data_IF_537765519126
#
_entry.id   IF_537765519126
#
_cell.length_a   1.000
_cell.length_b   1.000
_cell.length_c   1.000
_cell.angle_alpha   90.00
_cell.angle_beta   90.00
_cell.angle_gamma   90.00
#
_symmetry.space_group_name_H-M   'P 1'
#
loop_
_entity.id
_entity.type
_entity.pdbx_description
1 polymer ?
#
# COMPACT_ATOMS: atom_id res chain seq x y z
N UNK A 1 11.62 -15.95 39.37
CA UNK A 1 10.18 -16.29 40.38
C UNK A 1 9.80 -17.66 39.68
N UNK A 2 9.94 -18.63 40.73
CA UNK A 2 9.67 -19.94 39.77
C UNK A 2 7.91 -19.83 40.08
N UNK A 3 7.30 -20.28 38.91
CA UNK A 3 5.78 -20.64 38.85
C UNK A 3 5.31 -22.07 38.34
N UNK A 4 4.30 -22.03 38.33
CA UNK A 4 3.61 -23.55 38.63
C UNK A 4 2.55 -22.82 37.54
N UNK A 5 1.81 -23.46 36.15
CA UNK A 5 0.03 -23.28 35.80
C UNK A 5 0.31 -24.82 34.98
N UNK A 6 -0.91 -25.10 35.97
CA UNK A 6 -1.73 -26.43 35.78
C UNK A 6 -3.05 -26.05 34.56
N UNK A 7 -3.22 -26.37 33.77
CA UNK A 7 -4.02 -26.72 32.96
C UNK A 7 -4.97 -28.21 33.09
N UNK A 8 -6.32 -28.38 32.30
CA UNK A 8 -6.89 -29.83 32.37
C UNK A 8 -5.83 -31.11 31.79
N UNK A 9 -4.70 -30.60 31.16
CA UNK A 9 -3.77 -31.79 30.50
C UNK A 9 -2.40 -31.58 30.39
N UNK A 10 -2.36 -30.31 31.16
CA UNK A 10 -0.43 -30.31 31.35
C UNK A 10 -0.24 -29.18 32.55
N UNK A 11 0.88 -29.64 32.95
CA UNK A 11 1.38 -29.02 34.17
C UNK A 11 3.04 -28.13 33.47
N UNK A 12 3.29 -27.01 33.94
CA UNK A 12 4.04 -26.28 33.49
C UNK A 12 5.30 -25.76 34.27
N UNK A 13 6.06 -25.92 35.06
CA UNK A 13 6.98 -25.33 35.74
C UNK A 13 8.19 -24.31 34.71
N UNK A 14 7.95 -22.93 35.03
CA UNK A 14 8.75 -22.02 34.98
C UNK A 14 9.44 -21.06 35.15
N UNK A 15 10.57 -20.45 35.49
CA UNK A 15 11.11 -19.34 35.96
C UNK A 15 10.95 -17.97 35.10
N UNK A 16 10.44 -16.92 35.62
CA UNK A 16 10.10 -15.47 35.45
C UNK A 16 10.60 -14.50 35.93
N UNK A 17 10.98 -13.44 35.31
CA UNK A 17 10.89 -12.35 36.04
C UNK A 17 10.25 -12.13 37.16
N UNK A 18 10.82 -11.42 38.48
CA UNK A 18 9.55 -11.12 39.49
C UNK A 18 8.99 -9.84 39.49
N UNK A 19 8.62 -9.79 38.05
CA UNK A 19 7.53 -8.44 37.74
C UNK A 19 5.89 -8.65 37.59
N UNK A 20 5.04 -7.70 38.14
CA UNK A 20 3.37 -8.40 37.39
C UNK A 20 3.50 -8.66 35.89
N UNK A 21 4.00 -7.54 35.36
CA UNK A 21 4.20 -7.70 33.05
C UNK A 21 4.78 -9.13 33.36
N UNK A 22 5.56 -9.89 33.73
CA UNK A 22 6.70 -10.66 33.11
C UNK A 22 5.67 -12.15 33.76
N UNK A 23 4.79 -12.36 34.77
CA UNK A 23 3.87 -13.72 35.13
C UNK A 23 2.84 -13.22 34.52
N UNK A 24 2.09 -12.52 34.12
CA UNK A 24 1.11 -12.36 33.37
C UNK A 24 1.09 -12.39 31.80
N UNK A 25 2.38 -11.86 31.64
CA UNK A 25 2.67 -12.21 30.27
C UNK A 25 2.87 -13.89 29.71
N UNK A 26 3.87 -14.48 30.63
CA UNK A 26 3.93 -16.09 30.70
C UNK A 26 2.17 -16.76 30.87
N UNK A 27 1.48 -16.63 31.67
CA UNK A 27 0.52 -16.91 31.74
C UNK A 27 -0.19 -16.98 30.76
N UNK A 28 -0.78 -15.56 30.05
CA UNK A 28 -1.32 -15.02 28.64
C UNK A 28 -0.42 -16.16 27.59
N UNK A 29 0.64 -16.23 27.64
CA UNK A 29 1.12 -17.25 26.54
C UNK A 29 0.39 -18.57 26.19
N UNK A 30 0.27 -19.08 27.31
CA UNK A 30 -0.02 -20.51 27.44
C UNK A 30 -1.76 -20.64 26.49
N UNK A 31 -2.64 -19.39 26.65
CA UNK A 31 -3.39 -19.13 25.91
C UNK A 31 -3.54 -19.82 24.07
N UNK A 32 -2.33 -19.49 23.82
CA UNK A 32 -1.86 -19.77 22.50
C UNK A 32 -2.60 -20.83 21.83
N UNK A 33 -2.04 -21.80 22.49
CA UNK A 33 -2.84 -23.32 22.13
C UNK A 33 -3.21 -24.15 23.15
N UNK A 34 -3.98 -23.15 24.11
CA UNK A 34 -5.20 -24.15 25.28
C UNK A 34 -6.17 -24.57 24.31
N UNK A 35 -6.56 -25.67 24.36
CA UNK A 35 -8.12 -25.96 24.09
C UNK A 35 -8.93 -25.42 25.39
N UNK A 36 -10.62 -25.39 24.02
CA UNK A 36 -11.50 -24.88 24.81
C UNK A 36 -12.85 -25.50 25.11
N UNK A 37 -13.18 -25.80 26.65
CA UNK A 37 -13.03 -25.12 27.59
C UNK A 37 -11.51 -25.73 28.58
N UNK A 38 -11.34 -24.85 29.10
CA UNK A 38 -10.26 -25.31 30.07
C UNK A 38 -10.29 -24.13 31.31
N UNK A 39 -8.96 -24.83 32.20
CA UNK A 39 -8.80 -23.54 33.44
C UNK A 39 -7.09 -23.27 33.47
N UNK A 40 -7.09 -22.30 33.71
CA UNK A 40 -5.19 -22.07 34.05
C UNK A 40 -5.19 -22.22 35.70
N UNK A 41 -4.67 -23.18 36.76
CA UNK A 41 -4.54 -22.33 38.17
C UNK A 41 -2.91 -22.24 38.27
N UNK A 42 -2.48 -21.00 38.61
CA UNK A 42 -1.10 -20.37 38.89
C UNK A 42 -0.98 -20.44 39.81
N UNK A 43 0.01 -21.02 40.42
CA UNK A 43 1.00 -20.98 42.02
C UNK A 43 2.29 -20.19 41.53
N UNK A 44 2.04 -19.31 42.51
CA UNK A 44 3.47 -18.89 42.58
C UNK A 44 3.62 -18.43 44.29
N UNK A 45 5.11 -18.06 44.51
CA UNK A 45 5.80 -17.69 45.69
C UNK A 45 5.03 -16.78 46.91
N UNK A 46 4.43 -15.62 45.71
CA UNK A 46 3.63 -14.15 46.59
C UNK A 46 2.30 -14.76 45.85
N UNK A 47 1.31 -16.31 46.03
CA UNK A 47 0.12 -15.93 46.01
C UNK A 47 -0.57 -16.99 44.77
N UNK A 48 -1.97 -17.19 44.76
CA UNK A 48 -1.99 -17.93 43.67
C UNK A 48 -3.23 -16.96 42.44
N UNK A 49 -3.61 -17.61 41.25
CA UNK A 49 -4.79 -17.13 40.83
C UNK A 49 -5.16 -18.08 39.90
N UNK A 50 -6.44 -18.18 40.02
CA UNK A 50 -7.20 -19.13 38.92
C UNK A 50 -8.09 -18.34 38.02
N UNK A 51 -7.83 -19.26 36.28
CA UNK A 51 -8.27 -18.15 35.42
C UNK A 51 -9.08 -19.47 34.66
N UNK A 52 -10.70 -19.02 34.47
CA UNK A 52 -11.52 -19.71 33.90
C UNK A 52 -11.30 -19.29 32.53
N UNK A 53 -11.76 -20.63 31.07
CA UNK A 53 -11.54 -20.85 29.98
C UNK A 53 -12.55 -20.67 29.60
N UNK A 54 -13.41 -19.81 28.72
CA UNK A 54 -14.99 -20.44 28.62
C UNK A 54 -15.09 -20.07 27.02
N UNK A 55 -16.06 -20.91 26.20
CA UNK A 55 -15.85 -20.52 24.64
C UNK A 55 -16.89 -19.45 24.86
N UNK A 56 -16.89 -18.77 23.83
CA UNK A 56 -17.73 -17.44 24.01
C UNK A 56 -18.67 -17.33 22.57
N UNK A 57 -17.70 -18.01 21.22
CA UNK A 57 -18.11 -17.84 20.05
C UNK A 57 -17.14 -18.51 19.00
N UNK A 58 -17.19 -18.48 17.88
CA UNK A 58 -16.05 -19.06 17.28
C UNK A 58 -15.38 -17.81 16.29
N UNK A 59 -14.09 -19.03 15.68
CA UNK A 59 -13.41 -18.08 14.78
C UNK A 59 -13.09 -19.28 13.55
N UNK A 60 -12.67 -18.48 12.31
CA UNK A 60 -12.42 -19.60 11.02
C UNK A 60 -10.66 -18.93 11.03
N UNK A 61 -10.24 -20.21 10.78
CA UNK A 61 -8.84 -20.61 10.34
C UNK A 61 -8.38 -21.45 9.14
N UNK A 62 -7.70 -21.16 8.28
CA UNK A 62 -6.95 -21.94 7.33
C UNK A 62 -8.88 -23.08 7.20
N UNK A 63 -10.19 -22.22 6.77
CA UNK A 63 -11.08 -23.26 6.93
C UNK A 63 -11.67 -23.93 7.51
N UNK A 64 -11.05 -24.27 8.45
CA UNK A 64 -11.59 -24.77 10.08
C UNK A 64 -12.05 -23.64 10.90
N UNK A 65 -12.96 -24.15 11.39
CA UNK A 65 -14.40 -23.11 12.74
C UNK A 65 -13.38 -23.85 13.86
N UNK A 66 -12.87 -22.66 14.89
CA UNK A 66 -12.70 -22.73 16.18
C UNK A 66 -13.19 -22.41 17.36
N UNK A 67 -13.23 -22.77 18.38
CA UNK A 67 -13.70 -22.04 19.45
C UNK A 67 -13.40 -20.60 19.73
N UNK A 68 -13.57 -19.68 19.96
CA UNK A 68 -12.97 -18.50 20.46
C UNK A 68 -13.34 -18.68 21.96
N UNK A 69 -11.73 -18.50 22.54
CA UNK A 69 -11.74 -18.17 23.90
C UNK A 69 -12.60 -16.96 24.94
N UNK A 70 -12.53 -16.71 26.10
CA UNK A 70 -13.36 -16.03 26.81
C UNK A 70 -12.59 -16.18 28.11
N UNK A 71 -11.52 -15.69 28.83
CA UNK A 71 -10.78 -15.66 30.00
C UNK A 71 -11.42 -14.96 31.05
N UNK A 72 -12.17 -15.35 31.94
CA UNK A 72 -12.66 -14.71 33.77
C UNK A 72 -11.65 -15.06 34.47
N UNK A 73 -11.30 -14.22 35.36
CA UNK A 73 -10.68 -14.46 36.71
C UNK A 73 -11.18 -14.87 38.04
N UNK A 74 -11.64 -16.05 38.10
CA UNK A 74 -12.44 -16.35 39.43
C UNK A 74 -11.86 -16.00 40.62
N UNK A 75 -10.50 -16.40 40.89
CA UNK A 75 -9.69 -15.53 42.25
C UNK A 75 -8.38 -15.32 41.87
N UNK A 76 -8.33 -14.21 42.37
CA UNK A 76 -6.06 -13.87 42.41
C UNK A 76 -5.82 -13.08 43.76
N UNK A 77 -4.99 -13.86 43.98
CA UNK A 77 -4.15 -13.02 45.73
C UNK A 77 -3.05 -12.90 44.85
N UNK A 78 -2.05 -13.01 44.12
CA UNK A 78 -0.71 -12.65 43.64
C UNK A 78 -0.76 -11.33 44.15
N UNK A 79 0.68 -10.67 44.90
CA UNK A 79 0.77 -9.93 45.26
C UNK A 79 1.98 -9.10 44.47
N UNK A 80 2.10 -8.44 43.56
CA UNK A 80 3.10 -8.16 43.55
C UNK A 80 3.04 -6.27 42.81
N UNK A 81 3.96 -5.57 42.88
CA UNK A 81 4.13 -3.99 42.46
C UNK A 81 3.45 -3.83 41.14
N UNK A 82 2.91 -3.33 40.99
CA UNK A 82 2.10 -3.08 39.94
C UNK A 82 3.16 -2.39 38.81
N UNK A 83 2.78 -3.28 37.89
CA UNK A 83 3.98 -2.79 36.45
C UNK A 83 3.52 -2.06 35.29
N UNK A 84 4.41 -1.61 34.60
CA UNK A 84 3.82 -0.80 33.17
C UNK A 84 3.45 -1.48 31.95
N UNK A 85 2.55 -1.05 31.49
CA UNK A 85 2.57 -2.03 30.23
C UNK A 85 1.91 -1.46 28.95
N UNK A 86 2.90 -1.98 27.74
CA UNK A 86 2.49 -1.34 26.35
C UNK A 86 1.40 -0.74 25.57
N UNK A 87 1.37 0.29 25.34
CA UNK A 87 0.66 0.63 24.33
C UNK A 87 0.42 -0.43 23.04
N UNK A 88 -0.59 -1.04 22.53
CA UNK A 88 -0.80 -1.81 21.57
C UNK A 88 -1.74 -1.88 20.64
N UNK A 89 -1.81 -2.20 19.33
CA UNK A 89 -2.69 -1.99 17.97
C UNK A 89 -2.89 -3.58 17.27
N UNK A 90 -3.95 -3.90 17.48
CA UNK A 90 -3.81 -5.16 17.55
C UNK A 90 -4.77 -5.51 15.83
N UNK A 91 -5.02 -6.06 14.72
CA UNK A 91 -5.64 -6.20 13.18
C UNK A 91 -6.20 -7.49 13.47
N UNK A 92 -7.39 -7.86 12.85
CA UNK A 92 -7.92 -9.45 12.56
C UNK A 92 -8.58 -8.97 11.40
N UNK A 93 -7.75 -9.73 10.08
CA UNK A 93 -8.44 -9.88 8.79
C UNK A 93 -8.56 -11.44 8.49
N UNK A 94 -9.96 -11.51 8.35
CA UNK A 94 -10.01 -13.15 8.00
C UNK A 94 -11.40 -12.93 7.13
N UNK A 95 -11.03 -13.19 5.70
CA UNK A 95 -12.23 -13.58 4.64
C UNK A 95 -13.45 -13.89 4.71
N UNK A 96 -12.84 -15.36 5.39
CA UNK A 96 -14.19 -16.14 5.64
C UNK A 96 -15.38 -16.08 6.49
N UNK A 97 -14.43 -15.62 7.69
CA UNK A 97 -15.88 -14.70 8.98
C UNK A 97 -16.06 -13.18 8.59
N UNK A 98 -15.63 -12.63 7.34
CA UNK A 98 -15.40 -11.07 7.43
C UNK A 98 -15.16 -10.67 8.10
N UNK A 99 -13.89 -10.87 9.00
CA UNK A 99 -13.32 -10.24 9.74
C UNK A 99 -12.50 -9.10 9.13
N UNK A 100 -12.52 -7.69 9.86
CA UNK A 100 -11.87 -6.94 9.03
C UNK A 100 -11.64 -5.79 10.41
N UNK A 101 -11.10 -6.11 11.45
CA UNK A 101 -11.39 -5.51 12.80
C UNK A 101 -9.74 -5.03 13.45
N UNK A 102 -10.26 -4.12 14.24
CA UNK A 102 -8.58 -3.76 15.22
C UNK A 102 -9.57 -3.90 16.88
N UNK A 103 -7.93 -3.56 17.52
CA UNK A 103 -8.35 -3.38 18.97
C UNK A 103 -6.96 -3.07 19.63
N UNK A 104 -7.12 -1.32 19.94
CA UNK A 104 -6.46 -1.14 20.18
C UNK A 104 -6.30 -1.12 22.17
N UNK A 105 -5.32 -1.38 22.45
CA UNK A 105 -4.75 -1.37 23.91
C UNK A 105 -4.39 0.35 24.64
N UNK A 106 -5.08 0.34 25.62
CA UNK A 106 -4.31 1.99 26.02
C UNK A 106 -4.40 1.61 28.10
N UNK A 107 -3.67 1.16 28.04
CA UNK A 107 -3.14 0.89 29.37
C UNK A 107 -3.11 2.33 29.61
N UNK A 108 -3.74 2.72 31.30
CA UNK A 108 -3.70 4.19 32.13
C UNK A 108 -3.56 3.78 33.44
N UNK A 109 -3.11 3.98 34.07
CA UNK A 109 -2.93 4.07 35.77
C UNK A 109 -3.07 2.29 35.56
N UNK A 110 -3.89 2.09 36.86
CA UNK A 110 -4.04 1.01 37.30
C UNK A 110 -5.54 0.07 36.14
N UNK A 111 -5.60 0.82 35.11
CA UNK A 111 -6.99 -0.23 34.29
C UNK A 111 -6.30 -0.23 32.87
N UNK A 112 -6.76 -1.10 32.23
CA UNK A 112 -6.74 -1.26 30.66
C UNK A 112 -8.09 -0.65 29.72
N UNK A 113 -7.73 0.59 29.28
CA UNK A 113 -8.40 0.66 28.05
C UNK A 113 -8.57 0.04 27.03
N UNK A 114 -9.73 -0.03 26.30
CA UNK A 114 -9.79 -0.39 24.61
C UNK A 114 -10.27 0.13 23.44
N UNK A 115 -9.72 0.65 22.45
CA UNK A 115 -10.68 0.96 21.21
C UNK A 115 -10.80 -0.32 20.30
N UNK A 116 -11.64 -0.69 19.72
CA UNK A 116 -12.03 -1.65 19.01
C UNK A 116 -13.17 -1.31 18.02
N UNK A 117 -13.06 -1.40 16.94
CA UNK A 117 -13.97 -1.75 15.69
C UNK A 117 -13.83 -2.32 14.88
N UNK A 118 -14.35 -2.55 13.66
CA UNK A 118 -13.81 -2.49 11.70
C UNK A 118 -13.10 -1.66 11.62
N UNK A 119 -12.19 -2.09 10.77
CA UNK A 119 -10.78 -1.48 10.22
C UNK A 119 -11.98 -0.58 9.32
N UNK A 120 -11.51 0.62 9.01
CA UNK A 120 -12.08 1.94 8.30
C UNK A 120 -13.37 2.21 8.36
N UNK A 121 -13.93 1.78 9.67
CA UNK A 121 -15.87 2.55 9.66
C UNK A 121 -15.50 3.26 10.87
N UNK A 122 -15.90 4.86 11.19
CA UNK A 122 -16.38 5.63 11.63
C UNK A 122 -17.22 5.52 13.61
N UNK A 123 -17.21 6.70 14.07
CA UNK A 123 -18.04 6.03 15.55
C UNK A 123 -19.48 6.64 14.53
N UNK A 124 -20.61 5.39 15.01
CA UNK A 124 -21.76 6.13 15.12
C UNK A 124 -22.32 5.02 13.83
N UNK A 125 -20.98 4.61 12.66
CA UNK A 125 -21.19 3.62 11.78
C UNK A 125 -21.53 1.89 12.21
N UNK A 126 -22.31 1.39 11.38
CA UNK A 126 -22.31 -0.34 11.54
C UNK A 126 -21.33 -0.84 11.90
N UNK A 127 -20.51 -1.26 12.93
CA UNK A 127 -19.46 -2.53 13.48
C UNK A 127 -18.62 -0.89 13.82
N UNK A 128 -19.06 0.06 13.54
CA UNK A 128 -17.53 1.31 13.97
C UNK A 128 -16.90 1.15 15.12
N UNK A 129 -16.19 2.40 15.11
CA UNK A 129 -15.30 2.47 16.44
C UNK A 129 -16.23 2.51 17.61
N UNK A 130 -15.83 1.71 18.91
CA UNK A 130 -15.88 1.90 19.82
C UNK A 130 -15.29 1.96 21.02
N UNK A 131 -15.20 2.50 22.00
CA UNK A 131 -14.25 2.33 23.53
C UNK A 131 -15.37 1.23 24.43
N UNK A 132 -13.90 0.44 25.01
CA UNK A 132 -14.27 -0.36 26.01
C UNK A 132 -15.69 0.18 27.44
N UNK A 133 -16.20 0.03 27.11
CA UNK A 133 -17.60 0.82 28.56
C UNK A 133 -16.81 0.36 30.09
N UNK A 134 -16.48 -0.59 29.97
CA UNK A 134 -15.69 -1.10 31.42
C UNK A 134 -14.35 -1.16 31.22
N UNK A 135 -13.64 -0.93 31.46
CA UNK A 135 -11.76 -1.45 31.32
C UNK A 135 -11.66 -2.19 32.39
N UNK A 136 -10.42 -3.03 32.13
CA UNK A 136 -10.17 -4.17 33.02
C UNK A 136 -9.19 -4.19 33.71
N UNK A 137 -8.97 -4.37 35.02
CA UNK A 137 -7.84 -4.41 36.00
C UNK A 137 -6.54 -4.38 34.88
N UNK A 138 -5.56 -3.80 34.81
CA UNK A 138 -4.37 -3.60 34.73
C UNK A 138 -3.24 -4.86 34.25
N UNK A 139 -3.64 -5.60 35.08
CA UNK A 139 -3.02 -6.88 34.94
C UNK A 139 -3.36 -8.14 34.34
N UNK A 140 -4.82 -7.77 33.68
CA UNK A 140 -5.14 -8.75 32.61
C UNK A 140 -4.59 -8.10 31.61
N UNK A 141 -3.62 -7.10 31.17
CA UNK A 141 -3.76 -6.94 29.77
C UNK A 141 -2.82 -7.76 28.83
N UNK A 142 -2.17 -8.66 29.80
CA UNK A 142 -1.03 -10.24 28.47
C UNK A 142 -2.47 -10.90 28.13
N UNK A 143 -3.18 -11.12 29.42
CA UNK A 143 -4.46 -12.39 29.46
C UNK A 143 -5.44 -11.98 28.59
N UNK A 144 -5.73 -10.29 28.22
CA UNK A 144 -6.49 -9.66 26.95
C UNK A 144 -5.66 -10.25 25.55
N UNK A 145 -4.60 -9.51 25.98
CA UNK A 145 -3.59 -9.27 24.62
C UNK A 145 -3.62 -10.84 23.98
N UNK A 146 -3.28 -12.17 24.54
CA UNK A 146 -2.62 -13.29 24.13
C UNK A 146 -4.52 -13.76 23.83
N UNK A 147 -5.49 -13.54 24.19
CA UNK A 147 -7.18 -14.13 24.37
C UNK A 147 -7.18 -13.40 23.21
N UNK A 148 -6.66 -12.09 22.29
CA UNK A 148 -6.64 -11.91 21.16
C UNK A 148 -5.94 -12.79 20.12
N UNK A 149 -4.40 -12.39 20.11
CA UNK A 149 -3.77 -13.24 19.32
C UNK A 149 -4.39 -14.83 19.34
N UNK A 150 -4.80 -15.75 19.95
CA UNK A 150 -5.60 -16.80 19.40
C UNK A 150 -6.82 -16.90 18.64
N UNK A 151 -7.48 -15.48 18.51
CA UNK A 151 -8.39 -15.26 17.88
C UNK A 151 -8.16 -15.11 16.41
N UNK A 152 -6.83 -15.11 16.13
CA UNK A 152 -6.38 -14.74 14.56
C UNK A 152 -6.21 -13.27 14.52
N UNK A 153 -6.18 -12.13 15.73
CA UNK A 153 -5.62 -11.10 15.71
C UNK A 153 -3.82 -11.11 15.72
N UNK A 154 -3.45 -10.41 15.20
CA UNK A 154 -1.80 -10.22 14.55
C UNK A 154 -1.30 -8.71 15.49
N UNK A 155 -0.15 -8.52 16.02
CA UNK A 155 0.39 -7.02 16.83
C UNK A 155 1.08 -6.46 15.43
N UNK A 156 0.42 -5.34 15.33
CA UNK A 156 0.80 -4.02 14.28
C UNK A 156 1.11 -2.87 14.51
N UNK A 157 1.43 -2.95 16.36
CA UNK A 157 1.81 -2.13 16.65
C UNK A 157 3.18 -0.70 16.46
N UNK A 158 4.23 -1.67 15.92
CA UNK A 158 5.19 -0.93 15.17
C UNK A 158 4.62 -0.20 13.72
N UNK A 159 3.56 -0.31 13.34
CA UNK A 159 3.24 0.24 12.14
C UNK A 159 2.06 1.34 12.33
N UNK A 160 1.47 0.95 13.40
CA UNK A 160 -0.57 2.00 13.89
C UNK A 160 0.37 2.66 14.98
N UNK A 161 1.20 2.54 15.83
CA UNK A 161 1.78 3.47 16.73
C UNK A 161 2.79 3.67 16.45
N UNK A 162 3.26 3.43 15.45
CA UNK A 162 4.96 4.23 15.00
C UNK A 162 4.51 6.00 15.35
N UNK A 163 5.54 6.77 15.86
CA UNK A 163 5.04 8.18 15.93
C UNK A 163 4.54 8.34 13.91
N UNK A 164 4.13 9.09 14.68
CA UNK A 164 3.71 10.30 12.67
C UNK A 164 4.93 10.55 12.44
N UNK A 165 5.63 10.22 11.36
CA UNK A 165 7.33 11.07 11.48
C UNK A 165 7.15 12.50 11.95
N UNK A 166 7.71 12.25 13.32
CA UNK A 166 7.39 14.05 13.72
C UNK A 166 8.47 14.85 13.27
N UNK A 167 7.77 15.73 12.19
CA UNK A 167 7.75 16.76 11.67
C UNK A 167 9.30 16.88 12.03
N UNK A 168 10.12 16.38 10.98
CA UNK A 168 11.67 16.64 10.27
C UNK A 168 11.49 17.88 9.96
N UNK A 169 11.96 18.84 10.54
CA UNK A 169 11.71 20.47 10.39
C UNK A 169 12.01 20.79 9.14
N UNK A 170 10.23 21.31 8.45
CA UNK A 170 9.68 20.75 7.29
C UNK A 170 10.78 21.50 6.14
N UNK A 171 11.66 21.05 5.52
CA UNK A 171 12.56 21.56 4.71
C UNK A 171 11.92 22.59 4.21
N UNK A 172 12.42 24.04 4.25
CA UNK A 172 11.62 25.03 4.44
C UNK A 172 11.15 24.58 2.84
N UNK A 173 9.49 24.39 2.70
CA UNK A 173 8.81 24.57 1.24
C UNK A 173 9.60 25.43 0.15
N UNK A 174 10.21 25.21 -0.80
CA UNK A 174 10.94 25.66 -1.30
C UNK A 174 9.39 26.26 -2.53
N UNK A 175 8.91 27.72 -1.99
CA UNK A 175 8.03 27.71 -3.01
C UNK A 175 8.01 27.94 -4.42
N UNK A 176 7.34 27.36 -5.63
CA UNK A 176 7.31 27.62 -6.34
C UNK A 176 6.85 29.23 -6.65
N UNK A 177 7.20 30.26 -7.51
CA UNK A 177 7.19 31.44 -7.52
C UNK A 177 6.31 31.55 -8.97
N UNK A 178 5.98 30.43 -9.61
CA UNK A 178 5.04 30.69 -10.70
C UNK A 178 3.67 30.06 -10.73
N UNK A 179 2.49 31.24 -10.95
CA UNK A 179 1.50 30.31 -10.35
C UNK A 179 0.95 29.49 -11.25
N UNK A 180 1.58 28.90 -12.31
CA UNK A 180 1.08 27.77 -13.11
C UNK A 180 1.96 26.46 -12.70
N UNK A 181 2.58 26.50 -12.16
CA UNK A 181 3.64 25.47 -11.49
C UNK A 181 2.77 25.13 -10.20
N UNK A 182 2.45 26.35 -9.11
CA UNK A 182 1.57 26.23 -8.27
C UNK A 182 0.28 24.93 -8.47
N UNK A 183 -0.07 26.39 -9.41
CA UNK A 183 -1.59 25.27 -9.93
C UNK A 183 -1.72 24.10 -10.20
N UNK A 184 -0.73 23.48 -11.04
CA UNK A 184 -0.47 22.00 -11.43
C UNK A 184 -0.41 21.71 -10.45
N UNK A 185 0.59 21.69 -9.59
CA UNK A 185 1.18 20.89 -8.23
C UNK A 185 -0.04 20.91 -7.21
N UNK A 186 -1.21 21.70 -7.20
CA UNK A 186 -1.99 21.80 -6.15
C UNK A 186 -3.41 21.10 -7.12
N UNK A 187 -3.68 20.78 -8.07
CA UNK A 187 -4.50 20.45 -8.42
C UNK A 187 -3.95 18.83 -8.85
N UNK A 188 -2.49 18.36 -9.05
CA UNK A 188 -2.36 16.90 -9.08
C UNK A 188 -2.20 16.62 -7.41
N UNK A 189 -1.43 17.27 -6.90
CA UNK A 189 -2.04 16.48 -5.49
C UNK A 189 -3.48 16.56 -4.65
N UNK A 190 -4.29 17.20 -5.27
CA UNK A 190 -5.82 17.07 -5.03
C UNK A 190 -6.56 15.58 -5.84
N UNK A 191 -5.96 15.38 -6.68
CA UNK A 191 -6.28 13.85 -7.30
C UNK A 191 -5.78 12.78 -6.05
N UNK A 192 -4.54 13.01 -6.32
CA UNK A 192 -3.46 12.26 -5.52
C UNK A 192 -4.29 11.73 -3.67
N UNK A 193 -4.34 12.85 -3.33
CA UNK A 193 -5.43 13.37 -1.88
C UNK A 193 -7.01 12.43 -2.13
N UNK A 194 -7.14 12.83 -2.93
CA UNK A 194 -8.78 11.80 -3.48
C UNK A 194 -8.73 10.55 -3.11
N UNK A 195 -7.57 9.82 -3.87
CA UNK A 195 -7.29 8.65 -3.86
C UNK A 195 -7.23 7.93 -2.92
N UNK A 196 -6.17 8.28 -1.56
CA UNK A 196 -6.15 8.12 -0.42
C UNK A 196 -7.19 8.42 0.57
N UNK A 197 -7.59 9.23 0.48
CA UNK A 197 -8.86 9.30 1.19
C UNK A 197 -10.24 8.86 0.97
N UNK A 198 -10.11 8.49 -0.37
CA UNK A 198 -11.45 7.34 -0.39
C UNK A 198 -11.51 6.00 -0.35
N UNK A 199 -9.73 5.62 -0.65
CA UNK A 199 -9.26 4.36 -0.56
C UNK A 199 -8.86 3.70 0.70
N UNK A 200 -7.96 4.20 1.35
CA UNK A 200 -7.58 4.43 2.77
C UNK A 200 -7.67 4.42 4.15
N UNK A 201 -7.50 3.52 5.13
CA UNK A 201 -8.31 3.86 6.24
C UNK A 201 -7.01 4.62 6.93
N UNK A 202 -7.43 5.25 7.76
CA UNK A 202 -6.15 6.50 8.79
C UNK A 202 -5.34 7.31 7.72
N UNK A 203 -6.17 7.53 6.28
CA UNK A 203 -5.44 8.79 5.25
C UNK A 203 -5.03 9.45 5.73
N UNK A 204 -5.12 10.57 7.03
CA UNK A 204 -4.87 11.45 7.54
C UNK A 204 -3.38 11.12 8.41
N UNK A 205 -2.82 10.00 8.05
CA UNK A 205 -1.48 9.88 8.41
C UNK A 205 -0.77 8.94 8.15
N UNK A 206 -0.57 8.55 6.34
CA UNK A 206 0.33 8.23 5.64
C UNK A 206 1.63 8.41 6.13
N UNK A 207 2.88 7.38 6.53
CA UNK A 207 4.30 7.93 6.83
C UNK A 207 4.79 6.78 5.97
N UNK A 208 6.25 7.34 6.07
CA UNK A 208 7.43 6.61 5.08
C UNK A 208 7.21 5.26 4.92
N UNK A 209 7.50 4.30 6.28
CA UNK A 209 7.71 3.18 6.59
C UNK A 209 6.59 2.32 6.03
N UNK A 210 5.19 3.00 6.69
CA UNK A 210 4.03 2.40 5.27
C UNK A 210 3.79 1.98 3.84
N UNK A 211 3.88 3.33 3.55
CA UNK A 211 4.67 3.71 2.04
C UNK A 211 5.64 2.34 1.79
N UNK A 212 6.67 2.59 2.23
CA UNK A 212 8.14 1.55 1.91
C UNK A 212 7.95 -0.09 2.63
N UNK A 213 7.01 -0.57 3.12
CA UNK A 213 6.22 -1.63 3.52
C UNK A 213 5.38 -2.59 2.45
N UNK A 214 4.84 -1.34 1.94
CA UNK A 214 3.33 -1.59 0.98
C UNK A 214 4.12 -1.59 -0.53
N UNK A 215 5.15 -0.99 -0.53
CA UNK A 215 5.94 -1.41 -1.78
C UNK A 215 6.31 -2.76 -1.77
N UNK A 216 7.12 -2.85 -0.98
CA UNK A 216 7.63 -4.40 -0.91
C UNK A 216 6.81 -5.85 -0.85
N UNK A 217 5.89 -5.50 -0.04
CA UNK A 217 4.61 -6.26 -0.29
C UNK A 217 4.06 -6.10 -1.45
N UNK A 218 3.88 -5.38 -2.75
CA UNK A 218 3.53 -5.64 -3.54
C UNK A 218 4.24 -5.92 -4.57
N UNK A 219 5.54 -5.66 -4.42
CA UNK A 219 6.94 -6.45 -5.14
C UNK A 219 6.78 -8.01 -4.95
N UNK A 220 6.24 -8.15 -3.73
CA UNK A 220 6.25 -10.03 -3.43
C UNK A 220 5.11 -9.94 -4.18
N UNK A 221 3.74 -9.58 -4.06
CA UNK A 221 2.82 -9.86 -4.84
C UNK A 221 2.92 -10.41 -5.52
N UNK A 222 3.50 -9.90 -7.11
CA UNK A 222 4.03 -9.99 -8.31
C UNK A 222 4.30 -11.08 -8.41
N UNK A 223 5.06 -11.93 -7.80
CA UNK A 223 5.90 -12.94 -7.63
C UNK A 223 4.94 -14.40 -7.37
N UNK A 224 3.82 -13.92 -6.93
CA UNK A 224 2.78 -15.24 -6.54
C UNK A 224 1.67 -15.83 -7.72
N UNK A 225 2.32 -17.27 -7.63
CA UNK A 225 1.92 -17.85 -8.86
C UNK A 225 0.52 -18.20 -8.41
N UNK A 226 -0.09 -18.73 -7.00
CA UNK A 226 -1.07 -19.86 -6.56
C UNK A 226 -2.76 -18.23 -6.00
N UNK A 227 -3.49 -18.97 -6.02
CA UNK A 227 -4.37 -17.85 -5.51
C UNK A 227 -4.26 -17.90 -3.87
N UNK A 228 -3.63 -19.07 -2.83
CA UNK A 228 -3.90 -18.76 -1.83
C UNK A 228 -2.40 -17.76 -1.22
N UNK A 229 -1.71 -18.17 -2.10
CA UNK A 229 -0.08 -17.40 -1.78
C UNK A 229 -0.32 -15.72 -1.92
N UNK A 230 -0.81 -15.52 -3.17
CA UNK A 230 -1.41 -14.20 -3.46
C UNK A 230 -2.31 -13.69 -2.53
N UNK A 231 -3.28 -14.16 -2.07
CA UNK A 231 -4.39 -13.53 -1.59
C UNK A 231 -4.32 -13.45 0.32
N UNK A 232 -3.20 -14.82 0.63
CA UNK A 232 -1.72 -14.33 2.02
C UNK A 232 -1.16 -13.47 2.13
N UNK A 233 -0.04 -13.23 0.98
CA UNK A 233 0.39 -11.87 0.66
C UNK A 233 -0.19 -10.59 0.97
N UNK A 234 -1.48 -10.13 -0.21
CA UNK A 234 -2.40 -9.61 0.02
C UNK A 234 -2.95 -9.02 0.87
N UNK A 235 -3.55 -10.12 2.47
CA UNK A 235 -3.84 -9.92 3.16
C UNK A 235 -2.89 -9.19 4.47
N UNK A 236 -1.75 -9.32 4.11
CA UNK A 236 -0.59 -8.61 4.68
C UNK A 236 -0.53 -6.84 4.59
N UNK A 237 -0.53 -7.01 3.27
CA UNK A 237 -0.89 -5.52 2.59
C UNK A 237 -2.11 -5.11 3.01
N UNK A 238 -3.22 -5.37 3.46
CA UNK A 238 -4.45 -5.00 4.02
C UNK A 238 -4.22 -4.71 5.12
N UNK A 239 -3.39 -5.11 5.98
CA UNK A 239 -3.00 -5.42 7.46
C UNK A 239 -1.96 -4.15 7.04
N UNK A 240 -1.08 -3.47 6.34
CA UNK A 240 -0.21 -2.27 6.71
C UNK A 240 -1.20 -0.88 6.06
N UNK A 241 -1.82 -1.08 4.84
CA UNK A 241 -2.59 0.16 4.33
C UNK A 241 -3.70 -0.15 4.30
N UNK A 242 -4.49 -0.57 5.21
CA UNK A 242 -6.02 -0.96 5.24
C UNK A 242 -6.69 0.10 4.48
N UNK A 243 -7.60 -0.55 3.83
CA UNK A 243 -8.44 -0.52 2.47
C UNK A 243 -10.05 -0.18 3.31
N UNK A 244 -10.56 0.64 3.23
CA UNK A 244 -12.11 1.18 3.15
C UNK A 244 -13.31 -0.15 2.87
N UNK A 245 -13.30 -0.91 3.19
CA UNK A 245 -14.49 -1.90 2.65
C UNK A 245 -15.42 -2.80 3.74
N UNK A 246 -16.64 -2.68 3.31
CA UNK A 246 -17.53 -3.92 3.99
C UNK A 246 -16.84 -5.33 4.60
N UNK A 247 -17.08 -5.44 3.24
CA UNK A 247 -16.63 -6.99 2.91
C UNK A 247 -15.42 -7.68 2.18
N UNK A 248 -14.31 -7.99 3.19
CA UNK A 248 -12.92 -8.81 3.07
C UNK A 248 -12.69 -9.44 1.58
N UNK A 249 -13.45 -10.05 1.29
CA UNK A 249 -13.75 -10.87 0.10
C UNK A 249 -13.58 -9.79 -1.24
N UNK A 250 -14.28 -9.00 -0.74
CA UNK A 250 -14.19 -8.12 -1.97
C UNK A 250 -12.55 -7.72 -2.60
N UNK A 251 -12.17 -7.41 -1.78
CA UNK A 251 -10.75 -6.89 -2.29
C UNK A 251 -9.66 -8.06 -2.13
N UNK A 252 -9.99 -9.24 -2.47
CA UNK A 252 -9.21 -10.68 -2.69
C UNK A 252 -9.32 -11.12 -4.29
N UNK A 253 -8.53 -11.39 -4.64
CA UNK A 253 -8.70 -12.59 -5.94
C UNK A 253 -9.23 -13.56 -5.50
N UNK A 254 -10.28 -13.75 -6.69
CA UNK A 254 -11.35 -15.10 -6.82
C UNK A 254 -10.64 -16.00 -7.66
N UNK A 255 -9.93 -15.59 -8.80
CA UNK A 255 -8.89 -16.51 -9.86
C UNK A 255 -7.67 -15.69 -10.23
N UNK A 256 -6.68 -16.54 -10.56
CA UNK A 256 -5.60 -15.86 -10.74
C UNK A 256 -5.68 -14.28 -11.89
N UNK A 257 -6.51 -15.12 -12.97
CA UNK A 257 -6.69 -13.96 -13.59
C UNK A 257 -7.33 -12.58 -12.80
N UNK A 258 -7.78 -12.45 -11.81
CA UNK A 258 -7.33 -11.50 -11.28
C UNK A 258 -6.59 -10.13 -10.84
N UNK A 259 -5.21 -10.98 -10.35
CA UNK A 259 -4.14 -10.45 -10.11
C UNK A 259 -4.00 -9.60 -10.76
N UNK A 260 -3.62 -8.71 -11.87
CA UNK A 260 -3.29 -7.88 -12.71
C UNK A 260 -3.60 -6.72 -12.10
N UNK A 261 -5.36 -6.90 -12.54
CA UNK A 261 -6.28 -5.93 -12.23
C UNK A 261 -6.30 -4.99 -10.18
N UNK A 262 -6.03 -6.11 -9.69
CA UNK A 262 -5.62 -6.11 -8.23
C UNK A 262 -4.24 -5.71 -7.94
N UNK A 263 -3.26 -5.65 -8.34
CA UNK A 263 -2.06 -5.23 -8.69
C UNK A 263 -2.14 -3.76 -9.40
N UNK A 264 -2.17 -3.54 -9.87
CA UNK A 264 -3.02 -2.00 -10.67
C UNK A 264 -3.30 -1.32 -9.70
N UNK A 265 -4.46 -1.92 -9.63
CA UNK A 265 -5.44 -1.09 -8.13
C UNK A 265 -4.96 -0.82 -6.82
N UNK A 266 -3.99 -1.58 -6.02
CA UNK A 266 -2.81 -1.26 -5.20
C UNK A 266 -1.65 -0.61 -5.03
N UNK A 267 -1.13 -0.65 -6.48
CA UNK A 267 0.08 0.46 -6.71
C UNK A 267 -0.38 1.87 -7.11
N UNK A 268 -2.02 1.85 -8.02
CA UNK A 268 -2.19 3.20 -8.22
C UNK A 268 -2.69 3.90 -6.66
N UNK A 269 -3.11 3.23 -5.60
CA UNK A 269 -3.07 3.60 -4.21
C UNK A 269 -1.57 4.30 -3.42
N UNK A 270 -0.82 2.77 -3.78
CA UNK A 270 0.61 3.22 -2.93
C UNK A 270 1.42 4.54 -3.37
N UNK A 271 0.72 4.03 -4.92
CA UNK A 271 1.67 5.53 -5.64
C UNK A 271 0.85 7.34 -5.46
N UNK A 272 -0.18 7.24 -5.01
CA UNK A 272 -0.86 8.29 -4.67
C UNK A 272 -0.37 8.23 -2.81
N UNK A 273 -0.34 7.30 -1.88
CA UNK A 273 -0.01 7.09 -1.28
C UNK A 273 1.71 8.47 -0.74
N UNK A 274 2.42 7.91 -1.66
CA UNK A 274 4.10 8.38 -1.72
C UNK A 274 4.01 10.21 -1.94
N UNK A 275 3.54 10.93 -2.53
CA UNK A 275 3.09 11.78 -2.44
C UNK A 275 2.02 12.58 -1.19
N UNK A 276 1.75 12.13 -0.61
CA UNK A 276 0.97 12.73 0.97
C UNK A 276 1.97 13.09 1.52
N UNK A 277 1.76 13.77 2.21
CA UNK A 277 2.49 15.37 3.08
C UNK A 277 1.96 15.18 4.65
N UNK A 278 2.29 15.57 5.61
CA UNK A 278 1.77 16.13 7.06
C UNK A 278 1.11 16.92 7.19
N UNK A 279 -0.13 17.44 7.83
CA UNK A 279 -1.51 18.58 7.29
C UNK A 279 -0.79 19.58 7.39
N UNK A 280 -1.20 20.66 6.37
CA UNK A 280 -0.61 22.04 6.24
C UNK A 280 0.34 22.24 5.31
N UNK A 281 1.08 20.84 4.89
CA UNK A 281 1.84 21.35 3.63
C UNK A 281 1.40 20.98 2.47
N UNK A 282 1.33 21.14 1.19
CA UNK A 282 1.19 20.39 0.15
C UNK A 282 2.47 20.37 -0.78
N UNK A 283 3.61 20.92 -0.17
CA UNK A 283 5.11 20.68 -1.24
C UNK A 283 4.56 21.52 -2.29
N UNK A 284 5.96 21.60 -3.52
CA UNK A 284 5.81 22.14 -4.57
C UNK A 284 6.86 21.62 -5.16
N UNK A 285 7.02 21.76 -6.42
CA UNK A 285 7.82 21.00 -7.99
C UNK A 285 9.27 21.44 -7.52
N UNK A 286 9.26 22.64 -7.11
CA UNK A 286 10.91 23.06 -6.86
C UNK A 286 11.36 22.27 -5.60
N UNK A 287 10.96 21.76 -4.52
CA UNK A 287 11.24 20.63 -3.27
C UNK A 287 12.29 19.73 -4.21
N UNK A 288 11.63 19.35 -5.34
CA UNK A 288 12.04 18.20 -6.15
C UNK A 288 13.05 18.34 -7.49
N UNK A 289 13.63 19.54 -7.68
CA UNK A 289 14.31 20.37 -8.83
C UNK A 289 13.78 20.10 -9.40
N UNK A 290 12.38 20.39 -9.95
CA UNK A 290 11.35 20.55 -11.20
C UNK A 290 11.24 21.41 -11.43
N UNK A 291 11.49 21.87 -12.90
CA UNK A 291 10.68 23.35 -13.57
C UNK A 291 9.58 22.97 -14.10
N UNK A 292 8.39 23.74 -13.94
CA UNK A 292 7.39 23.46 -15.04
C UNK A 292 6.86 24.95 -15.39
N UNK A 293 6.86 25.31 -16.14
CA UNK A 293 6.56 26.16 -17.15
C UNK A 293 5.23 25.65 -18.20
N UNK A 294 4.16 26.91 -18.58
CA UNK A 294 3.63 26.45 -19.51
C UNK A 294 4.22 26.85 -20.63
N UNK A 295 3.39 26.01 -21.66
CA UNK A 295 4.67 25.49 -23.02
C UNK A 295 4.41 26.77 -23.99
N UNK A 296 5.44 26.84 -24.42
CA UNK A 296 5.67 28.34 -26.00
C UNK A 296 4.57 27.61 -27.08
N UNK A 297 4.06 28.73 -27.64
CA UNK A 297 3.77 28.38 -29.02
C UNK A 297 4.63 27.20 -29.90
N UNK A 298 5.45 27.62 -30.15
CA UNK A 298 6.63 26.55 -30.70
C UNK A 298 6.20 25.09 -29.67
N UNK A 299 6.27 25.09 -28.67
CA UNK A 299 6.42 23.86 -28.00
C UNK A 299 4.75 23.64 -27.98
N UNK A 300 3.66 24.36 -27.79
CA UNK A 300 2.40 23.71 -28.10
C UNK A 300 2.54 23.03 -29.53
N UNK A 301 2.66 23.55 -30.35
CA UNK A 301 2.69 23.11 -32.11
C UNK A 301 3.40 21.78 -32.01
N UNK A 302 4.74 21.54 -31.42
CA UNK A 302 5.36 20.18 -31.28
C UNK A 302 4.65 19.08 -30.72
N UNK A 303 3.53 19.52 -29.56
CA UNK A 303 3.10 18.46 -28.70
C UNK A 303 1.90 18.62 -29.56
N UNK A 304 1.14 19.59 -30.02
CA UNK A 304 -0.16 18.96 -31.00
C UNK A 304 0.03 18.03 -31.94
N UNK A 305 1.29 18.17 -33.21
CA UNK A 305 1.48 17.49 -34.23
C UNK A 305 1.96 15.87 -33.84
N UNK A 306 2.28 15.65 -32.44
CA UNK A 306 2.19 14.38 -31.76
C UNK A 306 0.54 13.60 -31.71
N UNK A 307 -0.24 14.68 -31.84
CA UNK A 307 -1.48 14.19 -31.34
C UNK A 307 -2.43 14.23 -32.41
N UNK A 308 -3.53 12.87 -32.58
CA UNK A 308 -4.85 12.67 -33.31
C UNK A 308 -5.74 13.94 -33.46
N UNK A 309 -5.89 14.30 -34.60
CA UNK A 309 -7.25 15.69 -34.99
C UNK A 309 -8.21 15.28 -33.55
N UNK A 310 -9.01 13.82 -33.04
CA UNK A 310 -9.67 13.81 -32.02
C UNK A 310 -9.17 14.64 -30.91
N UNK A 311 -8.20 14.01 -30.65
CA UNK A 311 -7.28 14.45 -29.11
C UNK A 311 -6.84 15.95 -29.30
N UNK A 312 -6.11 16.66 -30.44
CA UNK A 312 -6.28 17.88 -30.54
C UNK A 312 -7.08 19.03 -30.14
N UNK A 313 -8.51 18.64 -30.33
CA UNK A 313 -9.43 19.64 -29.89
C UNK A 313 -9.70 19.26 -28.29
N UNK A 314 -9.41 18.54 -27.72
CA UNK A 314 -9.52 17.78 -26.45
C UNK A 314 -8.27 18.68 -25.65
N UNK A 315 -7.27 18.94 -25.87
CA UNK A 315 -6.08 19.77 -25.31
C UNK A 315 -6.63 21.03 -24.78
N UNK A 316 -6.55 21.32 -23.66
CA UNK A 316 -6.82 22.55 -22.92
C UNK A 316 -5.39 23.23 -22.24
N UNK A 317 -4.36 22.58 -21.41
CA UNK A 317 -3.01 23.27 -21.41
C UNK A 317 -2.03 22.36 -21.65
N UNK A 318 -0.99 22.73 -21.60
CA UNK A 318 0.15 22.04 -21.96
C UNK A 318 1.15 22.79 -21.07
N UNK A 319 1.94 21.73 -20.25
CA UNK A 319 3.11 22.23 -19.28
C UNK A 319 4.44 21.34 -19.98
N UNK A 320 5.78 22.51 -19.89
CA UNK A 320 7.09 22.31 -20.11
C UNK A 320 7.34 21.35 -18.66
N UNK A 321 8.17 20.14 -18.45
CA UNK A 321 8.08 19.60 -17.51
C UNK A 321 9.30 19.54 -17.46
N UNK A 322 10.37 19.92 -16.61
CA UNK A 322 12.23 19.58 -16.52
C UNK A 322 12.41 19.16 -15.34
N UNK A 323 12.33 17.96 -15.08
CA UNK A 323 12.95 17.11 -13.63
C UNK A 323 14.51 17.20 -14.07
N UNK A 324 14.90 17.87 -13.52
CA UNK A 324 16.86 17.86 -13.29
C UNK A 324 17.07 16.50 -12.78
N UNK A 325 17.25 15.79 -11.91
CA UNK A 325 17.28 14.33 -11.67
C UNK A 325 17.35 13.28 -12.64
N UNK A 326 15.59 13.43 -13.05
CA UNK A 326 15.45 12.00 -14.13
C UNK A 326 16.07 12.72 -15.41
N UNK A 327 16.43 13.91 -15.63
CA UNK A 327 16.86 14.06 -17.16
C UNK A 327 18.36 14.37 -17.01
N UNK A 328 18.93 14.35 -15.92
CA UNK A 328 20.33 13.77 -15.28
C UNK A 328 20.41 12.21 -15.63
N UNK A 329 20.17 11.55 -15.01
CA UNK A 329 19.70 9.87 -15.72
C UNK A 329 19.21 9.75 -16.56
N UNK A 330 18.52 10.31 -17.44
CA UNK A 330 18.53 9.71 -18.63
C UNK A 330 19.85 10.10 -19.84
N UNK A 331 20.45 11.18 -19.73
CA UNK A 331 21.16 11.97 -20.44
C UNK A 331 22.52 10.57 -20.26
N UNK A 332 22.52 10.28 -19.24
CA UNK A 332 23.41 9.27 -18.63
C UNK A 332 23.51 7.78 -19.40
N UNK A 333 21.91 7.46 -19.30
CA UNK A 333 21.59 6.34 -19.45
C UNK A 333 21.87 6.62 -21.77
N UNK A 334 21.32 7.54 -22.06
CA UNK A 334 22.19 7.55 -23.41
C UNK A 334 23.09 7.98 -23.61
N UNK A 335 24.11 7.98 -23.02
CA UNK A 335 25.56 8.34 -23.36
C UNK A 335 26.26 6.88 -23.13
N UNK A 336 25.90 6.12 -22.17
CA UNK A 336 26.58 5.14 -22.24
C UNK A 336 26.10 3.78 -23.08
N UNK A 337 24.87 4.16 -23.61
CA UNK A 337 24.35 3.11 -24.64
C UNK A 337 24.48 3.67 -26.24
N UNK A 338 25.20 4.42 -25.71
CA UNK A 338 25.70 5.40 -27.56
C UNK A 338 24.17 5.94 -28.31
N UNK A 339 23.11 6.05 -27.30
CA UNK A 339 22.07 6.35 -28.34
C UNK A 339 22.09 7.77 -28.16
N UNK A 340 21.85 8.21 -29.72
CA UNK A 340 21.94 9.99 -29.79
C UNK A 340 20.76 10.40 -30.40
N UNK A 341 19.49 9.50 -30.86
CA UNK A 341 18.49 10.37 -31.27
C UNK A 341 16.71 9.35 -30.39
N UNK A 342 16.76 10.40 -29.54
CA UNK A 342 15.53 10.08 -28.37
C UNK A 342 13.92 10.26 -29.68
N UNK A 343 12.87 9.41 -29.43
CA UNK A 343 11.82 9.59 -29.48
C UNK A 343 11.00 10.27 -28.72
N UNK A 344 9.82 10.74 -29.31
CA UNK A 344 8.67 11.24 -27.72
C UNK A 344 7.75 10.23 -28.12
N UNK A 345 6.96 9.60 -26.78
CA UNK A 345 5.97 8.85 -26.94
C UNK A 345 5.16 9.05 -25.64
N UNK A 346 3.94 8.50 -25.82
CA UNK A 346 2.38 8.83 -25.04
C UNK A 346 2.64 8.25 -24.18
N UNK A 347 2.25 8.41 -22.60
CA UNK A 347 2.23 7.39 -21.36
C UNK A 347 0.45 8.27 -21.05
N UNK A 348 -0.35 7.29 -20.40
CA UNK A 348 -1.36 7.37 -19.83
C UNK A 348 -1.75 6.69 -18.53
N UNK A 349 -2.17 7.26 -17.58
CA UNK A 349 -1.95 7.15 -16.28
C UNK A 349 -3.29 7.69 -15.66
N UNK A 350 -4.26 7.03 -14.62
CA UNK A 350 -4.98 8.00 -13.55
C UNK A 350 -4.44 9.21 -12.96
N UNK A 351 -5.29 10.42 -13.07
CA UNK A 351 -5.26 11.65 -12.63
C UNK A 351 -4.42 11.48 -11.17
N UNK A 352 -4.43 10.51 -10.39
CA UNK A 352 -3.94 10.25 -9.23
C UNK A 352 -2.76 9.59 -8.67
N UNK A 353 -1.99 9.62 -10.36
CA UNK A 353 -0.69 9.27 -10.08
C UNK A 353 0.36 9.83 -10.74
N UNK A 354 -0.09 11.38 -11.16
CA UNK A 354 0.64 12.61 -12.23
C UNK A 354 1.31 12.77 -11.28
N UNK A 355 1.08 13.27 -9.62
CA UNK A 355 2.08 14.04 -8.81
C UNK A 355 3.41 13.00 -8.98
N UNK A 356 3.24 11.47 -8.46
CA UNK A 356 4.22 11.22 -8.45
C UNK A 356 5.37 10.56 -9.45
N UNK A 357 4.22 10.20 -10.89
CA UNK A 357 5.02 10.29 -12.12
C UNK A 357 5.91 11.76 -12.56
N UNK A 358 5.75 12.58 -12.02
CA UNK A 358 6.13 14.00 -12.24
C UNK A 358 7.63 14.17 -11.51
N UNK A 359 7.20 13.85 -10.14
CA UNK A 359 8.47 13.69 -8.74
C UNK A 359 9.61 12.95 -8.81
N UNK A 360 8.80 11.41 -9.42
CA UNK A 360 9.52 10.15 -9.28
C UNK A 360 10.38 9.57 -10.75
N UNK A 361 9.30 10.00 -11.42
CA UNK A 361 9.08 8.99 -13.13
C UNK A 361 8.31 7.92 -13.21
N UNK A 362 8.20 7.35 -14.00
CA UNK A 362 7.47 5.97 -13.99
C UNK A 362 8.06 5.31 -13.29
N UNK A 363 7.59 4.09 -12.88
CA UNK A 363 8.48 2.64 -12.21
C UNK A 363 8.08 1.27 -12.88
N UNK A 364 8.90 0.92 -13.23
CA UNK A 364 8.93 -0.58 -13.35
C UNK A 364 8.13 -1.52 -12.49
N UNK A 365 6.80 -2.12 -12.51
CA UNK A 365 6.12 -2.74 -11.52
C UNK A 365 6.82 -3.70 -11.77
N UNK A 366 7.33 -5.07 -10.61
CA UNK A 366 7.41 -6.65 -11.27
C UNK A 366 6.40 -6.95 -11.75
N UNK A 367 6.22 -7.88 -12.69
CA UNK A 367 4.73 -8.20 -13.09
C UNK A 367 4.65 -9.68 -12.24
N UNK A 368 3.57 -9.88 -12.72
CA UNK A 368 3.40 -11.67 -12.64
C UNK A 368 3.37 -12.46 -13.94
N UNK A 369 3.78 -13.68 -13.46
CA UNK A 369 4.56 -14.75 -14.78
C UNK A 369 3.71 -14.28 -16.20
N UNK A 370 2.24 -14.48 -16.03
CA UNK A 370 1.66 -14.29 -17.22
C UNK A 370 0.96 -12.78 -17.39
N UNK A 371 1.45 -11.77 -16.99
CA UNK A 371 0.64 -10.56 -16.61
C UNK A 371 0.78 -9.46 -17.26
N UNK A 372 1.83 -9.00 -17.71
CA UNK A 372 2.30 -7.89 -18.75
C UNK A 372 2.89 -9.39 -19.84
N UNK A 373 2.48 -8.54 -21.05
CA UNK A 373 2.49 -9.62 -22.23
C UNK A 373 4.26 -9.28 -23.24
N UNK A 374 4.74 -8.65 -22.58
CA UNK A 374 6.05 -8.29 -22.58
C UNK A 374 6.93 -8.26 -21.37
N UNK A 375 6.64 -8.84 -20.14
CA UNK A 375 7.67 -8.86 -18.89
C UNK A 375 7.07 -7.75 -18.03
N UNK A 376 8.54 -7.62 -17.02
CA UNK A 376 8.57 -6.02 -16.51
C UNK A 376 8.99 -4.80 -16.85
N UNK A 377 8.31 -3.84 -17.70
CA UNK A 377 9.01 -2.48 -18.07
C UNK A 377 7.69 -1.38 -18.22
N UNK A 378 8.02 -0.82 -18.24
CA UNK A 378 7.18 0.62 -18.80
C UNK A 378 6.48 0.85 -20.03
N UNK A 379 5.90 0.72 -20.28
CA UNK A 379 4.70 0.46 -21.66
C UNK A 379 4.46 1.89 -22.10
N UNK A 380 4.90 2.10 -23.18
CA UNK A 380 4.25 3.05 -24.42
C UNK A 380 3.86 3.09 -25.55
N UNK A 381 2.97 4.17 -26.01
CA UNK A 381 2.76 3.67 -27.29
C UNK A 381 2.63 4.85 -28.36
N UNK A 382 2.84 4.61 -29.57
CA UNK A 382 3.43 5.27 -30.40
C UNK A 382 1.83 6.05 -31.09
N UNK A 383 0.79 5.56 -30.52
CA UNK A 383 -1.12 5.95 -30.74
C UNK A 383 -1.43 6.26 -29.40
N UNK A 384 -1.58 7.77 -29.77
CA UNK A 384 -2.29 9.05 -28.06
C UNK A 384 -3.33 8.22 -28.21
N UNK A 385 -4.27 7.81 -28.26
CA UNK A 385 -5.65 7.27 -28.45
C UNK A 385 -5.13 5.85 -27.65
N UNK A 386 -4.22 5.02 -27.58
CA UNK A 386 -4.12 3.75 -26.76
C UNK A 386 -3.51 4.53 -25.57
N UNK A 387 -2.95 5.17 -25.33
CA UNK A 387 -2.73 6.08 -23.98
C UNK A 387 -3.72 6.52 -23.69
N UNK A 388 -4.53 7.29 -24.03
CA UNK A 388 -6.36 8.33 -23.83
C UNK A 388 -6.73 7.22 -22.76
N UNK A 389 -6.78 5.87 -23.16
CA UNK A 389 -7.39 4.42 -22.56
C UNK A 389 -7.22 4.35 -21.26
N UNK A 390 -5.93 4.79 -20.90
CA UNK A 390 -5.56 4.59 -19.30
C UNK A 390 -5.80 5.46 -18.47
N UNK A 391 -6.30 6.82 -18.69
CA UNK A 391 -6.21 8.44 -18.35
C UNK A 391 -7.46 8.21 -17.45
N UNK A 392 -8.31 9.29 -16.46
CA UNK A 392 -9.30 9.32 -15.63
C UNK A 392 -10.58 9.68 -16.23
N UNK A 393 -10.64 9.73 -17.61
CA UNK A 393 -11.51 9.86 -18.43
C UNK A 393 -12.84 9.03 -18.65
N UNK A 394 -14.48 9.22 -18.48
CA UNK A 394 -15.28 8.00 -18.74
C UNK A 394 -15.34 7.34 -19.70
N UNK A 395 -14.51 7.77 -20.74
CA UNK A 395 -14.35 7.36 -22.29
C UNK A 395 -13.47 6.42 -22.05
N UNK A 396 -12.47 6.40 -21.00
CA UNK A 396 -11.35 5.55 -21.15
C UNK A 396 -12.30 4.10 -20.74
N UNK A 397 -11.13 3.51 -21.37
CA UNK A 397 -11.67 1.61 -21.12
C UNK A 397 -11.15 1.14 -20.02
N UNK A 398 -9.95 1.59 -19.27
CA UNK A 398 -8.77 0.75 -17.99
C UNK A 398 -9.42 1.17 -16.86
N UNK A 399 -9.99 2.10 -16.26
CA UNK A 399 -9.78 2.93 -14.91
C UNK A 399 -11.05 3.26 -14.51
N UNK A 400 -12.20 3.14 -14.92
CA UNK A 400 -13.44 3.24 -14.39
C UNK A 400 -13.89 4.35 -13.84
N UNK A 401 -13.37 5.68 -14.35
CA UNK A 401 -13.14 7.03 -13.74
C UNK A 401 -13.80 7.70 -14.54
N UNK A 402 -14.32 8.91 -14.03
CA UNK A 402 -15.46 10.20 -14.54
C UNK A 402 -14.99 11.04 -14.29
N UNK A 403 -13.99 11.90 -14.18
CA UNK A 403 -13.18 13.03 -14.24
C UNK A 403 -13.57 13.96 -15.14
N UNK A 404 -14.05 15.42 -15.41
CA UNK A 404 -13.82 15.99 -16.69
C UNK A 404 -12.71 16.67 -17.29
N UNK A 405 -11.65 16.26 -16.59
CA UNK A 405 -10.28 16.57 -17.01
C UNK A 405 -9.53 15.19 -16.97
N UNK A 406 -8.23 15.21 -17.53
CA UNK A 406 -7.75 14.16 -17.33
C UNK A 406 -6.12 15.00 -18.23
N UNK A 407 -5.16 13.72 -18.09
CA UNK A 407 -3.61 14.15 -17.94
C UNK A 407 -2.92 12.79 -18.64
N UNK A 408 -2.12 13.12 -20.01
CA UNK A 408 -0.95 12.24 -20.45
C UNK A 408 0.23 13.12 -20.30
N UNK A 409 1.12 12.15 -20.29
CA UNK A 409 2.66 12.80 -20.42
C UNK A 409 3.72 12.38 -21.60
N UNK A 410 3.38 13.30 -22.71
CA UNK A 410 4.83 12.76 -23.76
C UNK A 410 6.39 12.61 -23.31
N UNK A 411 6.58 11.91 -23.49
CA UNK A 411 7.84 11.37 -22.73
C UNK A 411 9.14 11.76 -23.78
N UNK A 412 10.10 11.83 -23.70
CA UNK A 412 11.35 11.59 -24.36
C UNK A 412 12.01 10.04 -23.91
N UNK A 413 12.27 9.08 -24.66
CA UNK A 413 12.47 7.65 -24.77
C UNK A 413 13.70 7.42 -25.34
N UNK A 414 14.57 6.48 -24.78
CA UNK A 414 15.79 6.26 -25.38
C UNK A 414 15.90 4.66 -26.42
N UNK A 415 14.78 5.08 -27.01
CA UNK A 415 14.26 3.88 -28.66
C UNK A 415 15.31 3.31 -28.54
N UNK A 416 16.67 3.98 -29.24
CA UNK A 416 18.03 3.39 -29.51
C UNK A 416 17.77 1.82 -30.90
N UNK A 417 18.18 0.74 -30.53
CA UNK A 417 18.14 -0.22 -31.05
C UNK A 417 16.99 -1.25 -30.71
N UNK A 418 15.72 -0.99 -31.28
CA UNK A 418 14.30 -2.08 -30.95
C UNK A 418 14.66 -3.84 -30.90
N UNK A 419 14.23 -4.25 -30.49
CA UNK A 419 14.04 -5.73 -30.67
C UNK A 419 12.41 -5.93 -31.18
N UNK A 420 12.09 -6.08 -32.39
CA UNK A 420 10.98 -6.26 -32.92
C UNK A 420 10.54 -7.38 -32.75
N UNK A 421 9.09 -7.67 -32.49
CA UNK A 421 8.18 -8.88 -31.86
C UNK A 421 6.80 -8.70 -32.64
N UNK A 422 6.14 -10.28 -33.00
CA UNK A 422 4.94 -9.98 -33.12
C UNK A 422 4.01 -11.10 -32.09
N UNK A 423 4.65 -11.73 -31.41
CA UNK A 423 3.83 -12.88 -30.22
C UNK A 423 4.45 -12.17 -28.86
N UNK A 424 3.45 -12.64 -27.78
CA UNK A 424 3.77 -12.39 -26.84
C UNK A 424 5.07 -13.36 -26.23
N UNK A 425 5.63 -12.56 -25.27
CA UNK A 425 7.19 -13.10 -24.48
C UNK A 425 7.76 -12.39 -23.36
N UNK A 426 7.84 -12.91 -22.32
CA UNK A 426 8.30 -12.14 -21.12
C UNK A 426 9.53 -12.41 -21.31
N UNK A 427 9.83 -10.38 -22.12
CA UNK A 427 11.47 -10.05 -22.30
C UNK A 427 12.02 -9.86 -20.27
N UNK A 428 13.32 -9.83 -20.41
CA UNK A 428 14.00 -9.39 -19.49
C UNK A 428 15.17 -8.09 -19.43
N UNK A 429 15.71 -7.30 -18.62
CA UNK A 429 16.59 -6.47 -18.90
C UNK A 429 17.86 -7.28 -19.57
N UNK A 430 18.15 -8.34 -18.90
CA UNK A 430 19.32 -9.21 -19.23
C UNK A 430 19.37 -9.85 -20.80
N UNK A 431 17.87 -9.90 -21.13
CA UNK A 431 17.75 -11.01 -22.41
C UNK A 431 17.99 -9.58 -23.42
N UNK A 432 17.54 -8.75 -23.59
CA UNK A 432 17.89 -7.59 -24.24
C UNK A 432 19.42 -7.17 -24.37
N UNK A 433 20.11 -6.70 -22.86
CA UNK A 433 21.48 -6.93 -22.93
C UNK A 433 22.30 -7.60 -23.90
N UNK A 434 21.97 -8.99 -23.77
CA UNK A 434 22.61 -10.28 -24.24
C UNK A 434 22.17 -10.29 -25.82
N UNK A 435 21.18 -9.64 -26.23
CA UNK A 435 21.15 -9.28 -27.76
C UNK A 435 21.53 -8.33 -28.24
N UNK A 436 21.96 -7.07 -27.50
CA UNK A 436 22.15 -5.29 -27.82
C UNK A 436 20.66 -5.03 -28.29
N UNK A 437 20.08 -4.62 -27.58
CA UNK A 437 19.06 -4.21 -27.66
C UNK A 437 18.81 -3.08 -26.56
N UNK A 438 17.86 -1.90 -26.99
CA UNK A 438 17.63 -1.24 -25.76
C UNK A 438 16.23 -0.89 -25.61
N UNK A 439 14.99 -1.45 -26.54
CA UNK A 439 13.87 -1.96 -25.95
C UNK A 439 13.16 -3.07 -26.97
N UNK A 440 11.77 -3.42 -26.47
CA UNK A 440 11.15 -4.06 -27.24
C UNK A 440 10.02 -3.14 -27.93
N UNK A 441 10.02 -3.85 -29.18
CA UNK A 441 9.01 -2.79 -30.32
C UNK A 441 8.28 -4.24 -31.00
N UNK A 442 6.92 -4.55 -30.05
CA UNK A 442 5.88 -5.08 -30.56
C UNK A 442 5.25 -4.23 -31.24
N UNK A 443 4.96 -5.11 -32.54
CA UNK A 443 4.27 -4.40 -33.66
C UNK A 443 2.37 -5.21 -33.70
N UNK A 444 1.85 -4.19 -34.32
CA UNK A 444 0.44 -4.67 -34.06
C UNK A 444 -0.02 -5.57 -34.89
N UNK A 445 -0.85 -6.50 -35.60
CA UNK A 445 -0.83 -8.05 -35.88
C UNK A 445 -1.51 -8.72 -35.43
N UNK A 446 -0.65 -10.03 -35.19
CA UNK A 446 -1.39 -11.21 -34.62
C UNK A 446 -1.80 -10.88 -32.89
N UNK A 447 -0.80 -10.39 -31.90
CA UNK A 447 -1.25 -10.77 -30.13
C UNK A 447 -1.60 -9.05 -30.10
N UNK A 448 -1.23 -8.00 -31.18
CA UNK A 448 -2.00 -6.70 -30.77
C UNK A 448 -2.46 -5.76 -31.77
N UNK A 449 -3.45 -4.57 -31.45
CA UNK A 449 -4.13 -3.89 -32.61
C UNK A 449 -3.19 -2.66 -32.77
N UNK A 450 -2.31 -2.48 -31.52
CA UNK A 450 -1.79 -1.21 -32.14
C UNK A 450 -0.21 -1.38 -31.24
N UNK A 451 0.65 -1.08 -32.25
CA UNK A 451 2.19 -1.42 -31.34
C UNK A 451 2.31 -0.59 -29.80
N UNK A 452 3.28 -1.46 -29.45
CA UNK A 452 4.15 -1.37 -28.28
C UNK A 452 5.30 -0.85 -27.70
N UNK A 453 5.61 -0.20 -27.44
CA UNK A 453 7.30 -0.11 -26.93
C UNK A 453 7.18 -0.12 -25.17
N UNK A 454 8.25 -1.19 -25.04
CA UNK A 454 8.90 -1.54 -24.05
C UNK A 454 10.19 -1.37 -23.57
N UNK A 455 9.90 -0.25 -22.51
CA UNK A 455 11.45 -0.39 -21.74
C UNK A 455 11.44 -0.69 -20.27
N UNK A 456 12.87 -2.00 -20.05
CA UNK A 456 13.37 -2.46 -18.84
C UNK A 456 14.28 -1.96 -18.39
N UNK A 457 14.26 -0.61 -18.14
CA UNK A 457 15.20 0.29 -17.14
C UNK A 457 14.18 1.86 -17.20
N UNK A 458 13.83 2.09 -16.24
CA UNK A 458 13.44 3.65 -15.98
C UNK A 458 14.33 4.97 -16.35
N UNK A 459 15.32 4.63 -16.54
CA UNK A 459 16.53 5.70 -17.26
C UNK A 459 16.44 5.59 -18.40
N UNK A 460 15.84 4.58 -19.19
CA UNK A 460 15.34 4.95 -20.36
C UNK A 460 14.47 6.03 -21.14
N UNK A 461 13.75 7.11 -19.98
CA UNK A 461 12.96 8.03 -20.37
C UNK A 461 12.86 9.05 -19.32
N UNK A 462 12.42 9.96 -19.82
CA UNK A 462 12.23 10.99 -19.03
C UNK A 462 10.81 12.05 -19.41
N UNK A 463 10.42 12.52 -18.71
CA UNK A 463 8.69 13.50 -19.21
C UNK A 463 9.49 14.45 -19.45
N UNK A 464 8.89 14.97 -20.81
CA UNK A 464 9.53 16.19 -21.35
C UNK A 464 7.89 17.13 -21.08
N UNK A 465 6.73 16.76 -21.89
CA UNK A 465 5.16 17.55 -21.28
C UNK A 465 4.34 16.53 -20.45
N UNK A 466 3.65 17.36 -19.96
CA UNK A 466 2.32 17.26 -19.27
C UNK A 466 1.10 18.00 -20.04
N UNK A 467 -0.02 16.99 -20.26
CA UNK A 467 -1.11 17.67 -21.14
C UNK A 467 -2.43 17.46 -20.51
N UNK A 468 -2.81 18.52 -20.31
CA UNK A 468 -4.23 18.50 -19.79
C UNK A 468 -5.60 18.21 -21.40
N UNK A 469 -6.26 17.78 -20.67
CA UNK A 469 -7.47 17.43 -21.98
C UNK A 469 -9.19 17.38 -21.26
N UNK A 470 -10.01 17.96 -21.98
CA UNK A 470 -11.11 17.70 -21.56
C UNK A 470 -11.22 16.11 -21.81
N UNK A 471 -12.17 15.61 -20.86
CA UNK A 471 -12.52 14.22 -20.82
C UNK A 471 -13.36 13.44 -22.09
#
# INVERSE_FOLDING_TARGET
MHITIKTYNDTRNMEVPQTESALYKAIGEQLLNLSVPNRLLVSTPVGEAEFDVKQRGTFAKDGTIYPSMYVTEEYNTIQLPQDTYPEAYLTCINPVSNNYKFYHFRPSGSVLNATYGRIGAGRGEAFGKKDLKTPYPIHLYWIRYYEKLSKGYKDESSIYLAPAVSETPVAPTIPDQRPEAIELYQKLYTYAKGMVERHLVHHDKVTVEQVSQSKKILAELSTKTTLKDFNETLQKLLTISPRKSRYVKSLLAVKTSDFPAIIDRENDLITAMEVMRPSGSIGSFREHNIHVFEATDSQRQEVIEHLTPSLQQKVRKIWRVIPDRQQKTFNSYCKEHHIRYVRQMWHGSRNANWLSITENSIKILPSYENGRMFGDGVYFALNPNKSFLYTSSSSAKYTNEDENVVYMGLFAVAYGKPLYVESSHHFTPRELEEKKKNCVHAKAGRSLREDEIIFYSEAAMVMNYLVEFDA
#
